data_IF_455623265822
#
_entry.id   IF_455623265822
#
_cell.length_a   1.000
_cell.length_b   1.000
_cell.length_c   1.000
_cell.angle_alpha   90.00
_cell.angle_beta   90.00
_cell.angle_gamma   90.00
#
_symmetry.space_group_name_H-M   'P 1'
#
loop_
_entity.id
_entity.type
_entity.pdbx_description
1 polymer ?
#
# COMPACT_ATOMS: atom_id res chain seq x y z
N UNK A 1 -60.97 -14.68 10.93
CA UNK A 1 -59.86 -15.56 9.78
C UNK A 1 -59.45 -14.08 9.63
N UNK A 2 -57.82 -14.26 9.91
CA UNK A 2 -57.21 -12.84 9.27
C UNK A 2 -56.96 -13.17 7.98
N UNK A 3 -56.85 -12.35 6.74
CA UNK A 3 -57.05 -12.50 5.88
C UNK A 3 -55.21 -12.09 5.45
N UNK A 4 -54.18 -12.63 4.72
CA UNK A 4 -53.11 -12.88 4.66
C UNK A 4 -53.18 -12.14 3.12
N UNK A 5 -52.87 -10.79 2.72
CA UNK A 5 -52.13 -10.17 1.45
C UNK A 5 -51.09 -10.34 1.72
N UNK A 6 -50.78 -11.46 0.12
CA UNK A 6 -49.34 -11.92 -0.04
C UNK A 6 -49.01 -10.20 -0.95
N UNK A 7 -47.52 -10.36 -1.48
CA UNK A 7 -47.13 -8.95 -1.78
C UNK A 7 -47.67 -9.18 -3.46
N UNK A 8 -47.86 -7.76 -4.63
CA UNK A 8 -47.62 -7.99 -5.58
C UNK A 8 -46.45 -8.34 -5.85
N UNK A 9 -46.79 -8.10 -7.38
CA UNK A 9 -45.59 -8.75 -8.23
C UNK A 9 -45.01 -7.24 -8.55
N UNK A 10 -45.35 -6.31 -8.60
CA UNK A 10 -45.29 -4.88 -8.95
C UNK A 10 -44.16 -4.57 -7.32
N UNK A 11 -44.64 -4.81 -6.33
CA UNK A 11 -43.75 -4.81 -5.26
C UNK A 11 -42.62 -5.61 -4.93
N UNK A 12 -42.77 -6.58 -5.65
CA UNK A 12 -41.66 -7.95 -5.47
C UNK A 12 -40.90 -7.02 -6.38
N UNK A 13 -40.73 -6.83 -7.46
CA UNK A 13 -39.67 -5.92 -8.07
C UNK A 13 -39.32 -5.07 -7.89
N UNK A 14 -40.05 -3.83 -7.09
CA UNK A 14 -39.49 -2.78 -6.87
C UNK A 14 -38.45 -2.70 -5.68
N UNK A 15 -38.80 -4.14 -5.04
CA UNK A 15 -37.75 -4.55 -3.48
C UNK A 15 -36.82 -4.89 -4.17
N UNK A 16 -37.01 -5.79 -5.09
CA UNK A 16 -35.72 -6.93 -5.55
C UNK A 16 -35.03 -5.51 -6.20
N UNK A 17 -35.15 -4.85 -7.18
CA UNK A 17 -34.71 -3.18 -7.51
C UNK A 17 -33.77 -2.66 -6.50
N UNK A 18 -34.84 -2.40 -5.39
CA UNK A 18 -33.79 -1.62 -4.27
C UNK A 18 -32.80 -2.52 -3.51
N UNK A 19 -32.90 -3.86 -3.62
CA UNK A 19 -31.96 -4.11 -2.62
C UNK A 19 -30.23 -4.39 -3.91
N UNK A 20 -31.32 -4.66 -5.55
CA UNK A 20 -30.15 -4.84 -6.69
C UNK A 20 -29.17 -3.50 -6.27
N UNK A 21 -29.38 -2.50 -6.21
CA UNK A 21 -29.17 -0.98 -6.22
C UNK A 21 -28.56 -0.85 -4.57
N UNK A 22 -28.55 -2.08 -4.10
CA UNK A 22 -28.08 -0.89 -2.24
C UNK A 22 -27.11 -2.33 -2.17
N UNK A 23 -27.21 -3.41 -2.72
CA UNK A 23 -25.84 -4.28 -3.18
C UNK A 23 -24.28 -3.64 -3.95
N UNK A 24 -25.00 -3.16 -4.82
CA UNK A 24 -23.80 -2.82 -5.80
C UNK A 24 -23.36 -1.71 -4.54
N UNK A 25 -24.00 -0.73 -4.32
CA UNK A 25 -23.38 0.59 -3.59
C UNK A 25 -22.47 0.27 -2.65
N UNK A 26 -22.79 -1.15 -1.69
CA UNK A 26 -22.34 -1.73 -0.63
C UNK A 26 -20.53 -1.73 -0.98
N UNK A 27 -20.84 -3.26 -2.30
CA UNK A 27 -19.79 -3.27 -2.33
C UNK A 27 -18.47 -2.07 -3.22
N UNK A 28 -19.30 -1.51 -3.79
CA UNK A 28 -18.42 -0.04 -4.42
C UNK A 28 -17.57 0.82 -3.29
N UNK A 29 -18.68 0.92 -1.91
CA UNK A 29 -18.07 1.57 -1.36
C UNK A 29 -17.10 0.73 -0.28
N UNK A 30 -17.33 -0.76 -0.30
CA UNK A 30 -15.92 -1.57 0.67
C UNK A 30 -15.01 -1.61 -0.53
N UNK A 31 -14.58 -1.32 -1.03
CA UNK A 31 -13.76 -1.37 -2.50
C UNK A 31 -13.21 -0.26 -2.23
N UNK A 32 -13.60 0.60 -2.53
CA UNK A 32 -12.99 1.67 -2.04
C UNK A 32 -12.48 2.12 0.06
N UNK A 33 -12.80 1.63 0.37
CA UNK A 33 -12.53 1.97 1.97
C UNK A 33 -11.48 0.94 1.92
N UNK A 34 -11.24 -0.17 1.28
CA UNK A 34 -9.98 -1.39 1.13
C UNK A 34 -9.24 -0.20 0.85
N UNK A 35 -9.44 -0.09 -0.55
CA UNK A 35 -8.27 0.53 -1.66
C UNK A 35 -7.40 1.95 -0.26
N UNK A 36 -8.33 2.46 0.38
CA UNK A 36 -7.93 4.03 1.23
C UNK A 36 -6.78 2.76 2.02
N UNK A 37 -6.95 1.82 2.76
CA UNK A 37 -6.61 1.76 3.97
C UNK A 37 -5.04 0.80 3.42
N UNK A 38 -5.07 0.21 2.24
CA UNK A 38 -3.94 -0.53 1.53
C UNK A 38 -3.00 0.92 1.59
N UNK A 39 -3.35 2.16 1.11
CA UNK A 39 -2.85 3.22 0.76
C UNK A 39 -2.10 3.80 1.99
N UNK A 40 -2.82 3.78 2.80
CA UNK A 40 -2.74 4.60 4.12
C UNK A 40 -1.54 3.45 5.13
N UNK A 41 -1.56 2.34 4.98
CA UNK A 41 -0.55 1.27 5.63
C UNK A 41 0.60 1.22 4.92
N UNK A 42 0.98 1.71 3.46
CA UNK A 42 1.71 1.61 2.46
C UNK A 42 2.11 2.72 2.75
N UNK A 43 1.79 3.51 3.38
CA UNK A 43 2.40 5.31 3.70
C UNK A 43 3.26 4.95 4.82
N UNK A 44 2.48 4.20 6.03
CA UNK A 44 2.92 3.59 7.45
C UNK A 44 4.48 2.95 6.95
N UNK A 45 4.32 1.89 6.07
CA UNK A 45 5.21 0.93 5.84
C UNK A 45 6.62 1.99 5.71
N UNK A 46 6.08 2.71 4.40
CA UNK A 46 7.30 3.54 4.00
C UNK A 46 8.31 4.57 5.20
N UNK A 47 7.19 5.03 6.08
CA UNK A 47 7.63 6.32 6.74
C UNK A 47 8.29 5.07 8.10
N UNK A 48 8.22 4.18 8.48
CA UNK A 48 8.54 3.36 9.61
C UNK A 48 9.68 2.92 8.88
N UNK A 49 10.41 2.64 7.26
CA UNK A 49 11.51 2.58 6.74
C UNK A 49 12.29 3.64 6.51
N UNK A 50 12.07 4.76 6.64
CA UNK A 50 12.98 6.10 6.97
C UNK A 50 12.93 6.50 7.78
N UNK A 51 12.54 6.02 8.70
CA UNK A 51 12.78 6.07 10.54
C UNK A 51 14.24 4.84 10.70
N UNK A 52 13.47 3.77 10.21
CA UNK A 52 14.48 2.69 10.71
C UNK A 52 16.06 2.84 9.74
N UNK A 53 15.63 3.02 8.79
CA UNK A 53 16.83 3.41 7.98
C UNK A 53 17.79 4.89 8.34
N UNK A 54 17.14 5.76 9.35
CA UNK A 54 18.04 6.82 9.79
C UNK A 54 18.57 6.41 11.17
N UNK A 55 17.89 5.45 12.39
CA UNK A 55 18.17 4.72 12.69
C UNK A 55 19.72 3.79 12.54
N UNK A 56 19.55 3.03 11.71
CA UNK A 56 20.46 2.33 11.04
C UNK A 56 21.67 2.98 9.97
N UNK A 57 21.48 3.98 10.03
CA UNK A 57 22.62 4.81 8.88
C UNK A 57 23.65 4.78 9.40
N UNK A 58 24.83 4.22 8.45
CA UNK A 58 26.01 4.26 9.01
C UNK A 58 26.50 5.41 9.14
N UNK A 59 27.90 5.55 10.07
CA UNK A 59 28.24 7.17 10.51
C UNK A 59 28.84 7.51 9.04
N UNK A 60 28.82 6.74 8.15
CA UNK A 60 29.88 7.19 6.67
C UNK A 60 28.75 8.02 5.98
N UNK A 61 27.16 7.71 6.27
CA UNK A 61 25.92 8.47 5.93
C UNK A 61 25.79 7.65 4.56
N UNK A 62 26.49 6.35 3.93
CA UNK A 62 26.09 5.57 3.09
C UNK A 62 25.33 4.37 3.42
N UNK A 63 24.27 3.98 2.27
CA UNK A 63 23.26 3.21 2.48
C UNK A 63 24.18 1.36 1.79
N UNK A 64 24.92 1.40 1.26
CA UNK A 64 25.29 0.51 0.67
C UNK A 64 25.34 -1.07 1.47
N UNK A 65 24.37 -2.08 1.06
CA UNK A 65 24.60 -3.38 1.69
C UNK A 65 23.29 -2.95 2.88
N UNK A 66 22.08 -2.01 2.40
CA UNK A 66 20.84 -1.78 3.64
C UNK A 66 19.86 -2.93 2.88
N UNK A 67 18.89 -3.79 3.16
CA UNK A 67 18.06 -4.10 2.48
C UNK A 67 17.25 -4.20 4.33
N UNK A 68 15.94 -4.90 4.06
CA UNK A 68 15.09 -5.09 4.78
C UNK A 68 15.15 -6.00 6.16
N UNK A 69 15.97 -7.64 5.54
CA UNK A 69 16.69 -7.95 6.53
C UNK A 69 17.42 -7.14 7.66
N UNK A 70 18.68 -6.63 7.04
CA UNK A 70 19.34 -6.32 7.65
C UNK A 70 18.65 -5.03 9.10
N UNK A 71 18.19 -4.47 8.52
CA UNK A 71 17.07 -3.50 9.30
C UNK A 71 16.72 -4.14 10.66
N UNK A 72 15.47 -5.15 10.24
CA UNK A 72 14.80 -6.41 10.92
C UNK A 72 15.77 -6.99 11.69
N UNK A 73 16.90 -7.50 11.27
CA UNK A 73 18.10 -7.84 12.79
C UNK A 73 18.34 -7.42 13.60
N UNK A 74 18.30 -5.97 13.52
CA UNK A 74 18.50 -4.90 14.46
C UNK A 74 17.34 -3.99 15.10
N UNK A 75 16.53 -4.65 15.02
CA UNK A 75 14.94 -4.13 15.42
C UNK A 75 14.82 -2.56 14.69
N UNK A 76 15.51 -2.01 14.02
CA UNK A 76 15.28 -0.81 12.99
C UNK A 76 13.89 -0.23 12.41
N UNK A 77 13.29 -1.86 11.98
CA UNK A 77 11.99 -2.08 11.62
C UNK A 77 11.35 -3.39 12.36
N UNK A 78 10.31 -3.33 11.99
CA UNK A 78 8.94 -4.72 12.92
C UNK A 78 9.85 -5.79 12.80
N UNK A 79 10.00 -6.93 13.21
CA UNK A 79 11.32 -8.04 13.39
C UNK A 79 10.10 -9.36 12.54
N UNK A 80 9.20 -9.12 12.41
CA UNK A 80 8.27 -9.90 11.28
C UNK A 80 8.12 -9.70 9.99
N UNK A 81 8.82 -8.83 9.73
CA UNK A 81 8.76 -8.04 8.15
C UNK A 81 9.91 -9.22 7.53
N UNK A 82 10.66 -9.63 8.45
CA UNK A 82 11.75 -10.53 7.95
C UNK A 82 12.65 -10.24 6.69
N UNK A 83 12.60 -10.55 5.97
CA UNK A 83 13.70 -10.29 4.49
C UNK A 83 12.69 -8.97 3.58
N UNK A 84 11.46 -9.17 3.68
CA UNK A 84 10.55 -7.95 3.46
C UNK A 84 9.21 -8.63 1.69
N UNK A 85 9.25 -9.66 2.14
CA UNK A 85 8.47 -11.01 1.29
C UNK A 85 6.85 -10.27 1.65
N UNK A 86 6.05 -10.30 0.88
CA UNK A 86 4.65 -10.36 1.23
C UNK A 86 4.39 -9.88 1.65
N UNK A 87 4.57 -8.64 2.99
CA UNK A 87 4.75 -7.93 3.64
C UNK A 87 3.57 -6.37 3.16
N UNK A 88 3.77 -6.62 2.36
CA UNK A 88 2.75 -5.25 1.85
C UNK A 88 1.04 -5.30 1.63
N UNK A 89 0.30 -4.55 1.72
CA UNK A 89 -1.25 -4.66 1.76
C UNK A 89 -1.72 -5.47 0.40
N UNK A 90 -0.70 -5.69 -0.21
CA UNK A 90 -1.25 -6.26 -1.83
C UNK A 90 -0.87 -7.70 -1.91
N UNK A 91 0.28 -8.42 -0.82
CA UNK A 91 0.90 -9.36 -0.71
C UNK A 91 2.03 -9.29 -1.69
N UNK A 92 2.60 -8.39 -2.02
CA UNK A 92 3.87 -8.49 -2.77
C UNK A 92 4.84 -7.98 -1.53
N UNK A 93 5.86 -7.55 -2.57
CA UNK A 93 7.25 -7.42 -1.73
C UNK A 93 7.16 -5.85 -1.03
N UNK A 94 8.32 -5.50 -0.10
CA UNK A 94 9.10 -4.54 0.45
C UNK A 94 10.30 -4.61 -0.34
N UNK A 95 11.07 -3.62 -0.68
CA UNK A 95 12.35 -3.87 -0.69
C UNK A 95 12.91 -2.36 -0.54
N UNK A 96 14.45 -2.09 0.12
CA UNK A 96 15.11 -1.35 0.36
C UNK A 96 16.21 -1.60 -0.01
N UNK A 97 16.88 -0.73 -1.23
CA UNK A 97 18.55 -0.86 -1.93
C UNK A 97 19.00 0.56 -1.82
N UNK A 98 20.86 0.50 -1.49
CA UNK A 98 21.23 1.96 -1.85
C UNK A 98 20.97 2.30 -3.38
N UNK A 99 20.98 3.39 -3.71
CA UNK A 99 20.84 4.11 -5.03
C UNK A 99 22.35 3.75 -5.74
N UNK A 100 22.58 3.02 -7.21
CA UNK A 100 23.42 2.75 -7.57
C UNK A 100 24.21 3.84 -8.39
N UNK A 101 23.93 5.01 -8.49
CA UNK A 101 24.35 6.29 -8.41
C UNK A 101 24.73 7.19 -7.70
N UNK A 102 24.46 7.17 -6.15
CA UNK A 102 24.41 7.79 -5.13
C UNK A 102 24.13 6.72 -3.53
N UNK A 103 25.60 6.70 -3.55
CA UNK A 103 25.25 5.59 -2.16
C UNK A 103 24.35 6.42 -0.68
N UNK A 104 24.32 7.57 -1.13
CA UNK A 104 23.96 8.41 -0.26
C UNK A 104 22.41 8.71 0.18
N UNK A 105 21.92 7.97 -1.05
CA UNK A 105 20.89 7.54 -1.00
C UNK A 105 20.11 6.16 -1.18
N UNK A 106 18.24 6.03 -0.99
CA UNK A 106 18.26 5.05 -1.21
C UNK A 106 16.82 4.58 -1.72
N UNK A 107 16.57 3.92 -2.63
CA UNK A 107 15.11 3.27 -3.05
C UNK A 107 14.59 2.22 -2.08
N UNK A 108 13.68 2.90 -2.14
CA UNK A 108 12.16 1.85 -1.49
C UNK A 108 11.26 1.25 -2.89
N UNK A 109 10.97 0.14 -2.79
CA UNK A 109 10.28 -0.88 -4.16
C UNK A 109 9.36 -1.64 -3.50
N UNK A 110 7.93 -1.38 -3.97
CA UNK A 110 6.56 -2.00 -3.51
C UNK A 110 5.77 -2.31 -4.84
N UNK A 111 5.87 -3.63 -4.64
CA UNK A 111 5.60 -4.79 -5.95
C UNK A 111 3.80 -5.08 -5.01
N UNK A 112 3.16 -5.82 -6.62
CA UNK A 112 2.08 -6.49 -6.62
C UNK A 112 0.84 -5.50 -6.51
N UNK A 113 1.11 -3.95 -6.40
CA UNK A 113 0.13 -3.11 -6.80
C UNK A 113 -0.83 -3.52 -7.61
N UNK A 114 -2.21 -4.37 -7.21
CA UNK A 114 -3.30 -4.58 -8.33
C UNK A 114 -3.86 -3.43 -9.42
N UNK A 115 -4.09 -2.45 -8.65
CA UNK A 115 -4.79 -1.15 -9.11
C UNK A 115 -3.54 0.03 -9.18
N UNK A 116 -3.96 0.50 -11.08
CA UNK A 116 -2.76 1.63 -11.45
C UNK A 116 -3.50 2.89 -10.81
N UNK A 117 -4.50 3.57 -10.58
CA UNK A 117 -5.18 4.37 -9.59
C UNK A 117 -4.32 4.36 -8.09
N UNK A 118 -4.41 3.16 -7.37
CA UNK A 118 -3.44 3.36 -5.96
C UNK A 118 -2.16 3.67 -6.33
N UNK A 119 -1.46 2.91 -7.40
CA UNK A 119 0.07 3.53 -7.72
C UNK A 119 0.21 4.90 -8.56
N UNK A 120 -0.40 5.51 -9.19
CA UNK A 120 -0.37 6.48 -9.27
C UNK A 120 -0.97 7.83 -8.23
N UNK A 121 -1.82 7.79 -7.19
CA UNK A 121 -2.11 7.61 -6.31
C UNK A 121 -0.73 8.37 -5.22
N UNK A 122 -0.01 7.10 -5.29
CA UNK A 122 1.09 7.21 -4.15
C UNK A 122 2.43 8.36 -5.06
N UNK A 123 2.58 8.15 -6.26
CA UNK A 123 3.15 8.54 -6.93
C UNK A 123 2.92 10.30 -6.53
N UNK A 124 1.78 10.71 -6.90
CA UNK A 124 1.58 11.75 -6.95
C UNK A 124 1.79 12.33 -5.43
N UNK A 125 1.28 11.16 -4.16
CA UNK A 125 1.68 11.71 -2.68
C UNK A 125 3.28 12.18 -2.22
N UNK A 126 3.84 11.06 -3.09
CA UNK A 126 5.57 10.94 -2.82
C UNK A 126 6.22 11.94 -3.90
N UNK A 127 5.61 12.73 -5.05
CA UNK A 127 6.15 13.43 -5.52
C UNK A 127 6.68 14.51 -5.11
N UNK A 128 6.26 15.22 -4.05
CA UNK A 128 6.79 16.64 -3.30
C UNK A 128 7.55 16.34 -2.22
N UNK A 129 7.81 14.54 -1.94
CA UNK A 129 8.63 14.70 -0.64
C UNK A 129 9.57 13.42 -1.02
N UNK A 130 10.06 13.04 -2.19
CA UNK A 130 11.26 12.04 -2.74
C UNK A 130 12.05 12.88 -3.45
N UNK A 131 13.36 12.21 -3.85
CA UNK A 131 13.80 12.77 -5.24
C UNK A 131 13.03 12.02 -6.31
N UNK A 132 12.90 11.45 -6.72
CA UNK A 132 12.49 10.87 -7.73
C UNK A 132 11.39 9.34 -7.09
N UNK A 133 10.25 9.44 -8.07
CA UNK A 133 9.56 8.27 -7.60
C UNK A 133 8.66 8.28 -9.37
N UNK A 134 8.46 7.19 -8.78
CA UNK A 134 7.45 5.79 -10.68
C UNK A 134 6.77 4.68 -10.10
N UNK A 135 5.66 4.72 -10.90
CA UNK A 135 5.07 3.51 -10.89
C UNK A 135 4.70 2.97 -12.32
N UNK A 136 5.26 1.76 -12.13
CA UNK A 136 5.37 0.80 -13.70
C UNK A 136 5.12 -0.88 -13.06
N UNK A 137 4.29 -1.37 -14.06
CA UNK A 137 4.02 -2.95 -13.85
C UNK A 137 3.37 -3.73 -12.71
N UNK A 138 2.73 -2.75 -11.92
CA UNK A 138 2.47 -2.88 -10.62
C UNK A 138 3.76 -2.53 -9.83
N UNK A 139 4.69 -2.49 -9.81
CA UNK A 139 5.98 -1.29 -8.78
C UNK A 139 5.51 -0.20 -8.66
N UNK A 140 6.10 0.21 -7.66
CA UNK A 140 6.34 1.81 -6.76
C UNK A 140 7.70 1.73 -6.75
N UNK A 141 8.26 2.73 -7.39
CA UNK A 141 10.04 2.83 -6.54
C UNK A 141 9.75 4.34 -6.29
N UNK A 142 10.33 4.54 -5.13
CA UNK A 142 10.37 5.93 -4.26
C UNK A 142 11.97 5.95 -3.85
N UNK A 143 12.49 6.65 -4.61
CA UNK A 143 13.81 7.43 -3.66
C UNK A 143 14.04 8.27 -3.27
N UNK A 144 14.57 8.01 -1.92
CA UNK A 144 14.85 9.40 -1.12
C UNK A 144 16.06 9.89 -0.67
N UNK A 145 16.43 10.76 0.01
CA UNK A 145 18.22 11.48 0.08
C UNK A 145 18.06 11.13 1.61
N UNK A 146 18.49 10.79 1.84
CA UNK A 146 18.45 10.04 3.92
C UNK A 146 20.16 11.29 4.26
#
# INVERSE_FOLDING_TARGET
>A
MKKVTGFTFIEVLAVLSIIALATMGVLALRDWAASNARIAETKAQIATLQSGLQQWRPRNGIYTGVSIENLSSVAAVPIEWGDGSEINPWGGDVEVTADNSDATRYLVTITDIRLDEEGERLVRDYSEISDQVSFSGGSLEVRFQG
#
